data_IF_296861480358
#
_entry.id   IF_296861480358
#
_cell.length_a   1.000
_cell.length_b   1.000
_cell.length_c   1.000
_cell.angle_alpha   90.00
_cell.angle_beta   90.00
_cell.angle_gamma   90.00
#
_symmetry.space_group_name_H-M   'P 1'
#
loop_
_entity.id
_entity.type
_entity.pdbx_description
1 polymer ?
#
# COMPACT_ATOMS: atom_id res chain seq x y z
N UNK A 1 -31.00 0.24 -16.29
CA UNK A 1 -29.82 0.44 -15.55
C UNK A 1 -28.58 -1.06 -15.86
N UNK A 2 -27.67 -0.24 -16.37
CA UNK A 2 -26.62 -1.27 -16.69
C UNK A 2 -25.93 -1.18 -15.44
N UNK A 3 -26.70 -2.48 -14.93
CA UNK A 3 -25.20 -3.24 -14.03
C UNK A 3 -23.64 -3.43 -14.29
N UNK A 4 -23.33 -2.43 -14.54
CA UNK A 4 -21.96 -2.39 -14.96
C UNK A 4 -21.35 -3.73 -13.62
N UNK A 5 -20.68 -4.74 -14.61
CA UNK A 5 -20.33 -5.93 -13.93
C UNK A 5 -18.79 -5.27 -13.43
N UNK A 6 -18.54 -5.37 -11.95
CA UNK A 6 -17.52 -4.83 -11.35
C UNK A 6 -16.41 -6.13 -11.79
N UNK A 7 -16.09 -6.39 -12.59
CA UNK A 7 -14.94 -7.09 -12.77
C UNK A 7 -14.14 -7.05 -11.28
N UNK A 8 -13.88 -8.07 -10.83
CA UNK A 8 -12.98 -7.98 -9.31
C UNK A 8 -11.89 -7.80 -9.43
N UNK A 9 -11.16 -6.61 -9.82
CA UNK A 9 -10.09 -6.28 -9.67
C UNK A 9 -8.86 -7.62 -8.96
N UNK A 10 -8.11 -7.51 -9.62
CA UNK A 10 -6.52 -8.50 -8.93
C UNK A 10 -5.92 -7.61 -8.06
N UNK A 11 -5.37 -8.76 -7.13
CA UNK A 11 -4.57 -7.74 -6.49
C UNK A 11 -3.61 -7.47 -6.90
N UNK A 12 -3.00 -7.85 -8.01
CA UNK A 12 -1.87 -6.87 -8.40
C UNK A 12 -2.39 -5.47 -9.08
N UNK A 13 -3.91 -5.17 -9.36
CA UNK A 13 -4.21 -4.43 -10.03
C UNK A 13 -4.40 -3.04 -9.20
N UNK A 14 -4.68 -3.99 -8.28
CA UNK A 14 -5.24 -3.31 -7.01
C UNK A 14 -3.84 -2.08 -6.11
N UNK A 15 -2.40 -3.45 -6.23
CA UNK A 15 -1.48 -2.68 -5.55
C UNK A 15 -1.10 -1.65 -6.70
N UNK A 16 -1.02 -1.77 -8.05
CA UNK A 16 -0.64 -0.69 -8.95
C UNK A 16 -1.44 0.54 -8.76
N UNK A 17 -2.61 0.62 -8.47
CA UNK A 17 -3.76 1.73 -8.02
C UNK A 17 -3.44 2.19 -7.32
N UNK A 18 -3.43 1.06 -6.04
CA UNK A 18 -3.14 2.39 -4.59
C UNK A 18 -1.33 2.79 -4.04
N UNK A 19 -0.65 2.63 -4.94
CA UNK A 19 0.76 2.31 -4.50
C UNK A 19 0.93 3.51 -5.63
N UNK A 20 0.48 3.80 -6.72
CA UNK A 20 0.71 5.22 -7.37
C UNK A 20 0.11 6.13 -6.64
N UNK A 21 -1.31 5.84 -6.05
CA UNK A 21 -1.76 6.89 -5.21
C UNK A 21 -1.05 7.62 -4.42
N UNK A 22 -0.46 6.26 -3.74
CA UNK A 22 0.28 6.75 -2.29
C UNK A 22 1.65 8.27 -2.81
N UNK A 23 2.05 7.84 -3.88
CA UNK A 23 3.55 8.67 -4.09
C UNK A 23 3.07 10.26 -3.88
N UNK A 24 1.41 10.72 -3.75
CA UNK A 24 1.12 11.82 -3.60
C UNK A 24 1.33 12.40 -2.38
N UNK A 25 1.40 11.39 -1.30
CA UNK A 25 1.91 11.76 0.36
C UNK A 25 2.73 12.64 0.90
N UNK A 26 2.12 13.57 1.20
CA UNK A 26 3.36 14.63 1.60
C UNK A 26 4.35 13.84 2.53
N UNK A 27 4.46 12.86 3.21
CA UNK A 27 5.50 12.14 3.97
C UNK A 27 6.51 11.08 3.06
N UNK A 28 6.35 11.62 1.45
CA UNK A 28 6.73 10.45 0.73
C UNK A 28 8.58 11.64 0.16
N UNK A 29 9.12 12.28 0.92
CA UNK A 29 10.05 13.04 0.43
C UNK A 29 11.22 12.62 0.29
N UNK A 30 11.27 11.51 -0.17
CA UNK A 30 12.55 10.44 -0.79
C UNK A 30 11.91 10.02 -2.17
N UNK A 31 12.51 11.16 -2.98
CA UNK A 31 12.39 11.18 -4.49
C UNK A 31 13.14 9.59 -4.65
N UNK A 32 11.67 8.85 -5.61
CA UNK A 32 11.76 7.55 -6.01
C UNK A 32 13.15 7.77 -6.98
N UNK A 33 14.06 6.54 -6.67
CA UNK A 33 15.41 6.28 -7.68
C UNK A 33 14.76 5.70 -8.55
N UNK A 34 14.39 6.22 -9.83
CA UNK A 34 13.73 5.33 -10.90
C UNK A 34 15.18 5.07 -11.21
N UNK A 35 15.15 3.71 -11.34
CA UNK A 35 16.72 2.95 -12.33
C UNK A 35 15.56 2.15 -12.92
N UNK A 36 15.85 2.69 -14.39
CA UNK A 36 15.46 2.26 -15.73
C UNK A 36 16.51 1.06 -15.72
N UNK A 37 15.64 -0.35 -15.61
CA UNK A 37 16.51 -1.37 -15.53
C UNK A 37 15.66 -1.88 -17.22
N UNK A 38 17.24 -2.24 -17.96
CA UNK A 38 17.34 -2.83 -19.36
C UNK A 38 16.65 -3.95 -19.56
N UNK A 39 15.43 -4.28 -20.30
CA UNK A 39 14.97 -5.03 -20.64
C UNK A 39 14.63 -6.14 -21.12
N UNK A 40 15.71 -7.00 -20.23
CA UNK A 40 15.92 -8.82 -20.87
C UNK A 40 16.34 -9.40 -19.07
N UNK A 41 15.41 -9.60 -18.89
CA UNK A 41 15.45 -10.29 -17.15
C UNK A 41 14.40 -10.62 -16.47
N UNK A 42 14.14 -12.30 -16.46
CA UNK A 42 13.15 -12.04 -15.56
C UNK A 42 12.81 -11.33 -13.79
N UNK A 43 13.61 -10.47 -13.40
CA UNK A 43 13.50 -9.98 -12.34
C UNK A 43 13.19 -8.42 -12.48
N UNK A 44 12.90 -7.81 -13.48
CA UNK A 44 12.22 -6.48 -14.00
C UNK A 44 10.94 -5.92 -12.95
N UNK A 45 10.14 -6.80 -12.13
CA UNK A 45 9.23 -6.50 -11.66
C UNK A 45 10.02 -4.76 -10.85
N UNK A 46 9.52 -4.08 -11.17
CA UNK A 46 9.18 -3.16 -10.51
C UNK A 46 7.84 -3.17 -9.85
N UNK A 47 8.33 -3.95 -8.31
CA UNK A 47 7.89 -4.05 -6.87
C UNK A 47 7.06 -2.71 -7.17
N UNK A 48 5.60 -2.35 -7.38
CA UNK A 48 4.77 -1.56 -7.13
C UNK A 48 5.02 -1.50 -5.66
N UNK A 49 4.79 0.05 -4.99
CA UNK A 49 4.62 0.30 -3.24
C UNK A 49 5.76 0.17 -3.19
N UNK A 50 7.23 -0.17 -3.23
CA UNK A 50 8.02 -0.07 -2.61
C UNK A 50 9.01 0.86 -2.35
N UNK A 51 9.06 1.81 -1.37
CA UNK A 51 9.80 2.99 -1.52
C UNK A 51 11.03 2.79 -0.35
N UNK A 52 12.06 3.41 -0.35
CA UNK A 52 13.49 3.16 0.24
C UNK A 52 13.77 4.68 1.04
N UNK A 53 13.89 4.88 2.07
CA UNK A 53 13.80 5.62 3.16
C UNK A 53 15.39 5.18 3.96
N UNK A 54 16.20 5.80 4.31
CA UNK A 54 17.13 5.98 4.61
C UNK A 54 17.31 6.59 6.43
N UNK A 55 17.82 5.72 6.71
CA UNK A 55 17.73 5.99 8.41
C UNK A 55 19.12 6.95 9.08
N UNK A 56 18.77 7.58 9.90
CA UNK A 56 20.16 8.36 10.23
C UNK A 56 21.37 7.75 10.76
N UNK A 57 21.47 6.63 10.51
CA UNK A 57 23.01 5.81 10.78
C UNK A 57 22.63 5.49 8.69
N UNK A 58 22.39 6.44 8.15
CA UNK A 58 23.10 6.01 6.71
C UNK A 58 22.33 4.44 6.25
N UNK A 59 21.92 3.69 6.84
CA UNK A 59 20.70 2.78 6.57
C UNK A 59 19.56 2.81 5.30
N UNK A 60 19.88 1.96 3.94
CA UNK A 60 18.41 2.11 3.18
C UNK A 60 17.24 1.67 4.03
N UNK A 61 16.17 1.20 4.24
CA UNK A 61 15.48 0.50 4.82
C UNK A 61 14.13 0.68 3.53
N UNK A 62 13.68 -0.35 3.14
CA UNK A 62 12.54 -0.48 2.15
C UNK A 62 11.36 -0.96 3.16
N UNK A 63 10.31 -0.15 2.77
CA UNK A 63 8.69 -0.04 2.76
C UNK A 63 7.97 -0.69 1.46
N UNK A 64 6.85 -1.17 2.37
CA UNK A 64 5.73 -1.07 1.25
C UNK A 64 4.98 0.10 1.47
N UNK A 65 4.90 0.57 0.61
CA UNK A 65 3.96 2.21 0.85
C UNK A 65 2.91 2.14 0.26
N UNK A 66 1.51 2.13 0.37
CA UNK A 66 0.47 1.92 -0.07
C UNK A 66 -1.04 2.61 0.68
N UNK A 67 -1.78 3.42 -0.11
CA UNK A 67 -2.91 3.53 0.24
C UNK A 67 -4.09 2.28 0.74
N UNK A 68 -4.81 2.08 1.75
CA UNK A 68 -5.83 0.98 2.11
C UNK A 68 -6.90 1.49 0.81
N UNK A 69 -7.52 2.38 0.59
CA UNK A 69 -8.07 2.96 -0.63
C UNK A 69 -8.00 4.33 -0.92
N UNK A 70 -8.07 4.31 -2.14
CA UNK A 70 -8.26 5.63 -2.32
C UNK A 70 -9.68 6.46 -2.89
N UNK A 71 -10.64 5.57 -2.08
CA UNK A 71 -11.92 6.14 -2.33
C UNK A 71 -12.05 7.04 -0.60
N UNK A 72 -12.39 8.38 -0.72
CA UNK A 72 -12.61 8.85 0.18
C UNK A 72 -13.90 10.08 0.24
N UNK A 73 -14.73 10.18 0.93
CA UNK A 73 -15.87 11.12 1.42
C UNK A 73 -15.18 12.76 1.39
N UNK A 74 -13.96 13.25 1.53
CA UNK A 74 -13.55 14.65 1.52
C UNK A 74 -13.06 14.69 0.23
N UNK A 75 -13.54 16.36 -0.21
CA UNK A 75 -13.01 16.49 -1.24
C UNK A 75 -11.98 17.67 -1.29
N UNK A 76 -10.78 17.81 -0.37
CA UNK A 76 -9.62 18.66 -0.09
C UNK A 76 -9.02 18.97 -1.15
N UNK A 77 -9.08 20.44 -1.61
CA UNK A 77 -8.73 20.72 -2.98
C UNK A 77 -7.45 20.36 -3.44
N UNK A 78 -6.52 20.17 -2.51
CA UNK A 78 -5.09 19.83 -2.82
C UNK A 78 -4.73 18.72 -3.39
N UNK A 79 -5.93 17.77 -2.89
CA UNK A 79 -6.05 16.24 -2.46
C UNK A 79 -6.00 15.29 -4.16
N UNK A 80 -5.32 14.55 -4.63
CA UNK A 80 -5.61 13.95 -6.12
C UNK A 80 -6.33 13.31 -6.11
N UNK A 81 -7.17 12.22 -4.62
CA UNK A 81 -8.20 11.72 -4.36
C UNK A 81 -9.30 11.65 -4.02
N UNK A 82 -9.31 13.54 -3.94
CA UNK A 82 -10.62 14.09 -3.40
C UNK A 82 -11.48 13.28 -4.08
N UNK A 83 -13.14 13.50 -3.36
CA UNK A 83 -14.12 12.82 -3.80
C UNK A 83 -14.32 13.81 -5.39
N UNK A 84 -14.61 14.85 -5.86
CA UNK A 84 -14.64 15.42 -6.87
C UNK A 84 -13.60 14.78 -8.09
N UNK A 85 -12.46 14.20 -7.90
CA UNK A 85 -11.66 13.71 -9.08
C UNK A 85 -12.16 12.40 -9.37
N UNK A 86 -11.62 12.61 -10.67
CA UNK A 86 -12.57 11.64 -11.48
C UNK A 86 -10.74 10.89 -11.67
N UNK A 87 -10.31 9.68 -10.90
CA UNK A 87 -9.61 8.65 -10.40
C UNK A 87 -10.54 7.09 -10.49
N UNK A 88 -9.51 5.85 -11.29
CA UNK A 88 -10.19 4.73 -10.60
C UNK A 88 -9.95 4.84 -9.24
N UNK A 89 -10.84 4.26 -8.88
CA UNK A 89 -11.52 3.93 -7.22
C UNK A 89 -11.44 2.73 -6.61
N UNK A 90 -10.70 2.04 -6.29
CA UNK A 90 -10.07 0.60 -5.35
C UNK A 90 -10.09 0.76 -3.93
N UNK A 91 -10.19 -0.51 -3.39
CA UNK A 91 -9.65 -0.32 -2.12
C UNK A 91 -9.72 -1.92 -1.42
N UNK A 92 -8.28 -2.32 -0.96
CA UNK A 92 -7.65 -3.30 -0.21
C UNK A 92 -9.24 -3.99 0.76
N UNK A 93 -8.88 -5.19 1.34
CA UNK A 93 -9.58 -5.60 2.64
C UNK A 93 -7.80 -5.34 3.30
N UNK A 94 -8.91 -5.99 4.37
CA UNK A 94 -7.39 -6.42 5.64
C UNK A 94 -6.70 -7.23 5.30
N UNK A 95 -7.53 -8.62 4.93
CA UNK A 95 -6.41 -9.74 5.04
C UNK A 95 -5.88 -9.88 3.19
N UNK A 96 -6.22 -8.71 2.32
CA UNK A 96 -5.41 -8.51 1.45
C UNK A 96 -3.97 -8.32 1.63
N UNK A 97 -4.64 -6.88 2.70
CA UNK A 97 -2.70 -5.93 2.93
C UNK A 97 -2.20 -6.87 3.75
N UNK A 98 -2.69 -7.54 4.65
CA UNK A 98 -1.76 -8.89 5.33
C UNK A 98 -0.97 -9.44 4.49
N UNK A 99 -1.85 -10.24 3.82
CA UNK A 99 -1.34 -11.10 2.38
C UNK A 99 -0.54 -10.40 2.18
N UNK A 100 -0.46 -9.36 1.61
CA UNK A 100 1.03 -8.84 0.44
C UNK A 100 1.74 -8.47 1.50
N UNK A 101 2.10 -8.13 2.47
CA UNK A 101 2.75 -7.39 3.33
C UNK A 101 3.89 -8.53 3.85
N UNK A 102 2.53 -9.56 4.17
CA UNK A 102 3.82 -10.67 4.70
C UNK A 102 4.41 -11.55 3.93
N UNK A 103 4.22 -11.45 2.29
CA UNK A 103 4.94 -12.34 1.10
C UNK A 103 5.92 -11.24 0.84
N UNK A 104 5.31 -9.76 0.54
CA UNK A 104 6.97 -9.41 0.93
C UNK A 104 8.03 -9.54 1.73
N UNK A 105 7.82 -9.23 3.02
CA UNK A 105 8.59 -9.30 4.14
C UNK A 105 9.33 -10.78 3.46
N UNK A 106 8.58 -11.71 3.62
CA UNK A 106 9.18 -13.27 3.60
C UNK A 106 10.22 -13.64 2.31
N UNK A 107 9.84 -12.55 1.55
CA UNK A 107 11.16 -12.42 0.35
C UNK A 107 11.89 -11.07 0.62
N UNK A 108 11.85 -10.94 2.24
CA UNK A 108 13.14 -9.80 1.53
C UNK A 108 13.28 -8.65 1.11
N UNK A 109 11.72 -8.37 0.49
CA UNK A 109 11.32 -7.50 -0.28
C UNK A 109 10.94 -6.12 0.63
N UNK A 110 11.05 -6.11 1.54
CA UNK A 110 10.43 -4.73 2.59
C UNK A 110 10.57 -5.62 3.93
N UNK A 111 11.31 -3.96 4.84
CA UNK A 111 11.24 -4.35 6.39
C UNK A 111 9.92 -4.15 6.82
N UNK A 112 9.22 -3.19 6.05
CA UNK A 112 8.08 -2.68 7.01
C UNK A 112 6.83 -2.38 6.00
N UNK A 113 6.03 -1.84 6.64
CA UNK A 113 4.76 -1.25 5.72
C UNK A 113 4.43 0.17 5.87
N UNK A 114 4.51 0.71 5.25
CA UNK A 114 3.67 2.47 4.88
C UNK A 114 1.89 2.42 4.72
N UNK A 115 1.18 2.37 5.77
CA UNK A 115 -0.16 2.39 5.20
C UNK A 115 -0.61 3.72 5.60
N UNK A 116 -1.36 4.59 4.58
CA UNK A 116 -2.60 5.80 4.58
C UNK A 116 -3.62 5.09 4.35
N UNK A 117 -4.76 6.44 4.11
CA UNK A 117 -5.87 5.84 3.92
C UNK A 117 -6.82 7.18 3.59
N UNK A 118 -7.55 7.16 2.29
CA UNK A 118 -8.85 8.00 2.29
C UNK A 118 -9.69 7.75 3.23
N UNK A 119 -10.67 8.34 3.67
CA UNK A 119 -11.63 8.13 4.11
C UNK A 119 -12.95 7.42 3.77
N UNK A 120 -13.44 5.99 4.24
CA UNK A 120 -14.26 5.26 3.72
C UNK A 120 -15.67 5.88 5.06
N UNK A 121 -16.84 6.08 4.55
CA UNK A 121 -17.91 6.25 5.06
C UNK A 121 -17.73 7.61 6.09
N UNK A 122 -17.00 6.66 7.48
CA UNK A 122 -16.21 7.77 8.34
C UNK A 122 -14.97 7.83 8.81
N UNK A 123 -14.17 8.56 9.36
CA UNK A 123 -13.00 8.18 10.26
C UNK A 123 -12.63 6.88 11.25
N UNK A 124 -13.87 7.09 11.81
CA UNK A 124 -13.90 5.73 12.77
C UNK A 124 -13.78 4.41 11.94
N UNK A 125 -14.77 4.44 11.28
CA UNK A 125 -14.95 3.11 9.90
C UNK A 125 -13.48 2.39 9.75
N UNK A 126 -12.76 3.95 9.14
CA UNK A 126 -11.61 3.53 8.69
C UNK A 126 -10.73 3.35 9.04
N UNK A 127 -10.79 3.57 10.86
CA UNK A 127 -9.45 3.26 11.35
C UNK A 127 -9.79 2.07 12.07
N UNK A 128 -11.09 1.90 12.00
CA UNK A 128 -11.34 0.34 12.66
C UNK A 128 -10.68 -0.53 11.39
N UNK A 129 -10.73 -0.38 9.87
CA UNK A 129 -10.09 -1.10 9.07
C UNK A 129 -8.55 -1.12 9.74
N UNK A 130 -7.82 -0.34 9.31
CA UNK A 130 -6.63 -0.19 9.64
C UNK A 130 -5.94 -0.65 10.85
N UNK A 131 -6.78 -0.53 11.66
CA UNK A 131 -6.47 -1.32 13.39
C UNK A 131 -6.46 -3.10 12.79
N UNK A 132 -7.15 -2.95 12.01
CA UNK A 132 -7.31 -4.74 12.18
C UNK A 132 -6.33 -4.92 11.10
N UNK A 133 -5.62 -4.28 10.19
CA UNK A 133 -4.84 -4.59 9.63
C UNK A 133 -3.49 -4.50 10.06
N UNK A 134 -3.21 -3.68 11.03
CA UNK A 134 -1.86 -3.64 12.21
C UNK A 134 -2.49 -5.04 13.14
N UNK A 135 -3.46 -5.33 13.83
CA UNK A 135 -3.60 -6.43 14.73
C UNK A 135 -3.27 -7.82 14.05
N UNK A 136 -3.62 -8.22 12.67
CA UNK A 136 -3.88 -9.37 11.85
C UNK A 136 -2.07 -9.11 11.47
N UNK A 137 -1.29 -8.36 11.43
CA UNK A 137 -0.07 -7.99 10.84
C UNK A 137 1.23 -8.54 12.12
N UNK A 138 0.63 -7.69 12.94
CA UNK A 138 1.67 -8.49 14.96
C UNK A 138 1.27 -9.71 15.10
N UNK A 139 0.01 -9.90 14.86
CA UNK A 139 -0.04 -11.58 15.26
C UNK A 139 0.58 -12.24 14.44
N UNK A 140 0.81 -12.27 12.70
CA UNK A 140 1.58 -13.43 11.99
C UNK A 140 3.24 -13.21 12.60
N UNK A 141 3.60 -11.72 12.67
CA UNK A 141 4.85 -11.70 13.38
C UNK A 141 5.20 -12.00 14.22
N UNK A 142 4.04 -11.94 15.34
CA UNK A 142 3.96 -12.33 17.43
C UNK A 142 4.52 -14.48 17.14
N UNK A 143 3.86 -14.79 16.24
CA UNK A 143 3.85 -16.46 16.04
C UNK A 143 4.88 -16.54 15.27
N UNK A 144 5.82 -16.31 14.61
CA UNK A 144 6.54 -16.71 14.20
C UNK A 144 8.04 -16.00 14.66
N UNK A 145 7.51 -15.09 15.99
CA UNK A 145 8.90 -15.36 16.89
C UNK A 145 8.73 -16.06 17.90
N UNK A 146 7.38 -16.54 18.92
CA UNK A 146 7.34 -17.41 19.04
C UNK A 146 7.68 -19.01 19.01
N UNK A 147 7.49 -19.58 17.66
CA UNK A 147 8.31 -20.11 17.11
C UNK A 147 9.87 -20.57 17.24
N UNK A 148 10.67 -19.51 17.36
CA UNK A 148 11.73 -19.70 17.16
C UNK A 148 12.64 -19.60 18.56
N UNK A 149 11.64 -20.34 19.36
CA UNK A 149 12.22 -20.24 20.76
C UNK A 149 12.54 -21.75 20.79
#
# INVERSE_FOLDING_TARGET
>A
MLKLMQTEMTLGEKLEILSDAAKYDVSCTSGGTERKGDGEGMGNCRKAGICHSFSADGRCISLLKILFTNECIYDCKYCVNRSGNDVVRTSFTPEEVCTLTMEFYRRNYIEGLFLSSGVLKSPNYTMELLYTVLYNCLLYTSDAADEAR
#
